data_IF_084275673366
#
_entry.id   IF_084275673366
#
_cell.length_a   1.000
_cell.length_b   1.000
_cell.length_c   1.000
_cell.angle_alpha   90.00
_cell.angle_beta   90.00
_cell.angle_gamma   90.00
#
_symmetry.space_group_name_H-M   'P 1'
#
loop_
_entity.id
_entity.type
_entity.pdbx_description
1 polymer ?
#
# COMPACT_ATOMS: atom_id res chain seq x y z
N UNK A 1 13.59 -21.64 5.54
CA UNK A 1 12.21 -20.94 6.12
C UNK A 1 12.07 -20.72 7.68
N UNK A 2 11.39 -19.89 7.93
CA UNK A 2 11.09 -20.03 9.12
C UNK A 2 9.59 -20.30 9.72
N UNK A 3 9.20 -21.12 10.41
CA UNK A 3 7.76 -21.51 10.57
C UNK A 3 7.61 -21.15 11.91
N UNK A 4 5.97 -20.68 12.09
CA UNK A 4 5.67 -20.18 13.27
C UNK A 4 4.30 -21.36 13.17
N UNK A 5 4.64 -22.05 14.65
CA UNK A 5 3.76 -23.45 14.86
C UNK A 5 2.78 -22.44 15.78
N UNK A 6 2.85 -21.64 16.60
CA UNK A 6 1.82 -21.25 16.99
C UNK A 6 1.81 -19.36 16.76
N UNK A 7 1.39 -18.83 17.36
CA UNK A 7 1.27 -17.33 17.21
C UNK A 7 2.76 -16.50 17.95
N UNK A 8 3.40 -15.58 16.71
CA UNK A 8 4.20 -14.99 17.65
C UNK A 8 4.34 -13.63 17.29
N UNK A 9 4.82 -13.02 18.56
CA UNK A 9 5.03 -10.98 18.45
C UNK A 9 6.40 -10.73 18.51
N UNK A 10 5.97 -10.15 17.42
CA UNK A 10 7.58 -9.12 17.50
C UNK A 10 7.62 -7.85 18.28
N UNK A 11 8.34 -8.21 19.60
CA UNK A 11 8.18 -7.10 20.79
C UNK A 11 9.09 -6.35 20.97
N UNK A 12 8.99 -5.34 22.07
CA UNK A 12 9.57 -4.22 22.00
C UNK A 12 11.50 -4.67 22.26
N UNK A 13 11.80 -6.33 22.54
CA UNK A 13 12.95 -6.71 22.32
C UNK A 13 13.44 -7.40 21.42
N UNK A 14 12.80 -7.65 20.08
CA UNK A 14 12.72 -8.38 18.91
C UNK A 14 12.85 -7.68 17.86
N UNK A 15 13.82 -7.04 17.15
CA UNK A 15 13.47 -6.95 15.25
C UNK A 15 13.82 -7.58 14.71
N UNK A 16 12.67 -8.44 13.67
CA UNK A 16 13.25 -9.30 12.68
C UNK A 16 13.41 -8.70 11.52
N UNK A 17 14.63 -8.50 11.12
CA UNK A 17 15.46 -8.41 10.08
C UNK A 17 16.05 -8.85 9.27
N UNK A 18 15.41 -8.96 8.01
CA UNK A 18 15.91 -9.71 6.58
C UNK A 18 16.99 -8.94 5.51
N UNK A 19 18.17 -8.28 5.81
CA UNK A 19 18.53 -7.69 5.12
C UNK A 19 19.46 -7.78 3.53
N UNK A 20 19.18 -9.29 3.45
CA UNK A 20 20.34 -9.72 1.94
C UNK A 20 19.35 -10.99 1.70
N UNK A 21 18.70 -11.88 2.02
CA UNK A 21 17.90 -12.78 1.98
C UNK A 21 16.79 -13.27 0.80
N UNK A 22 16.50 -14.07 0.48
CA UNK A 22 14.98 -14.77 0.36
C UNK A 22 14.46 -15.60 1.69
N UNK A 23 13.55 -15.23 2.69
CA UNK A 23 13.26 -15.88 3.29
C UNK A 23 11.86 -16.35 3.17
N UNK A 24 11.42 -17.17 3.60
CA UNK A 24 10.30 -17.57 3.85
C UNK A 24 9.87 -17.86 5.20
N UNK A 25 8.80 -17.45 5.16
CA UNK A 25 7.85 -17.17 6.64
C UNK A 25 6.59 -17.96 6.50
N UNK A 26 6.40 -19.03 7.26
CA UNK A 26 5.27 -20.13 7.05
C UNK A 26 4.87 -20.38 8.50
N UNK A 27 4.09 -21.51 8.51
CA UNK A 27 3.26 -21.94 9.50
C UNK A 27 2.16 -21.63 9.84
N UNK A 28 1.13 -22.27 10.67
CA UNK A 28 -0.12 -21.60 10.99
C UNK A 28 -0.51 -20.54 12.25
N UNK A 29 0.38 -20.44 12.66
CA UNK A 29 0.45 -19.17 13.74
C UNK A 29 0.35 -17.69 13.04
N UNK A 30 -0.55 -16.66 13.66
CA UNK A 30 -0.12 -15.79 13.20
C UNK A 30 1.08 -15.03 13.81
N UNK A 31 1.36 -13.74 12.93
CA UNK A 31 2.29 -12.66 12.94
C UNK A 31 2.13 -11.77 13.16
N UNK A 32 2.35 -11.42 14.65
CA UNK A 32 1.92 -9.91 15.11
C UNK A 32 3.40 -9.14 15.15
N UNK A 33 3.21 -8.21 14.30
CA UNK A 33 4.08 -6.72 14.83
C UNK A 33 3.88 -5.78 15.27
N UNK A 34 4.32 -5.45 17.08
CA UNK A 34 3.78 -4.93 17.73
C UNK A 34 3.84 -3.43 17.71
N UNK A 35 3.06 -2.28 17.81
CA UNK A 35 3.40 -0.92 18.11
C UNK A 35 4.93 -0.97 18.71
N UNK A 36 5.63 -0.04 17.63
CA UNK A 36 7.15 0.65 18.19
C UNK A 36 8.21 -0.57 17.35
N UNK A 37 7.56 -1.38 17.00
CA UNK A 37 8.22 -2.60 16.60
C UNK A 37 8.25 -2.81 14.89
N UNK A 38 9.68 -3.42 13.99
CA UNK A 38 9.51 -3.18 13.05
C UNK A 38 9.90 -4.85 12.13
N UNK A 39 9.26 -4.67 10.90
CA UNK A 39 9.76 -6.24 10.14
C UNK A 39 10.18 -5.62 8.38
N UNK A 40 11.46 -6.04 8.31
CA UNK A 40 11.67 -5.66 6.86
C UNK A 40 11.76 -6.70 6.02
N UNK A 41 11.11 -6.58 5.20
CA UNK A 41 10.90 -7.55 4.32
C UNK A 41 12.06 -7.49 2.74
N UNK A 42 12.35 -8.23 2.81
CA UNK A 42 13.51 -8.06 0.67
C UNK A 42 13.34 -9.26 -0.09
N UNK A 43 12.40 -8.91 -0.95
CA UNK A 43 12.19 -10.67 -1.88
C UNK A 43 11.89 -11.59 -0.98
N UNK A 44 11.48 -11.35 0.05
CA UNK A 44 10.66 -12.28 0.96
C UNK A 44 9.22 -12.67 0.46
N UNK A 45 8.73 -13.62 1.23
CA UNK A 45 7.70 -15.19 0.99
C UNK A 45 7.20 -14.97 2.40
N UNK A 46 5.69 -14.01 2.74
CA UNK A 46 5.12 -14.95 4.19
C UNK A 46 3.49 -15.27 4.22
N UNK A 47 4.02 -16.90 4.01
CA UNK A 47 2.54 -17.75 4.32
C UNK A 47 1.82 -17.45 5.37
N UNK A 48 2.22 -16.75 6.33
CA UNK A 48 1.59 -16.79 7.59
C UNK A 48 0.47 -15.68 7.65
N UNK A 49 -0.81 -15.73 8.34
CA UNK A 49 -1.09 -14.27 8.80
C UNK A 49 -0.83 -13.29 9.13
N UNK A 50 -0.70 -12.02 9.06
CA UNK A 50 -0.12 -10.46 9.55
C UNK A 50 -1.20 -9.87 10.29
N UNK A 51 -0.54 -9.26 11.63
CA UNK A 51 -1.05 -8.32 12.01
C UNK A 51 -0.17 -7.19 12.37
N UNK A 52 0.19 -5.99 11.18
CA UNK A 52 0.83 -5.21 11.61
C UNK A 52 0.47 -4.16 12.46
N UNK A 53 0.69 -3.93 13.41
CA UNK A 53 0.61 -2.80 14.48
C UNK A 53 1.90 -2.01 14.49
N UNK A 54 2.90 -2.50 14.22
CA UNK A 54 3.89 -1.44 14.00
C UNK A 54 4.65 -0.45 12.53
N UNK A 55 5.37 -1.43 12.58
CA UNK A 55 6.20 -0.87 11.04
C UNK A 55 6.31 -2.04 10.25
N UNK A 56 5.92 -2.73 8.74
CA UNK A 56 6.24 -3.38 8.10
C UNK A 56 6.95 -2.83 7.00
N UNK A 57 8.29 -3.07 6.64
CA UNK A 57 8.81 -1.95 5.75
C UNK A 57 9.39 -3.29 4.40
N UNK A 58 9.27 -2.65 3.50
CA UNK A 58 9.40 -3.51 2.20
C UNK A 58 9.90 -2.66 1.26
N UNK A 59 11.64 -2.97 1.34
CA UNK A 59 12.82 -2.54 0.92
C UNK A 59 13.22 -3.21 -0.36
N UNK A 60 13.66 -2.67 -1.94
CA UNK A 60 13.82 -3.14 -3.07
C UNK A 60 12.86 -4.45 -3.32
N UNK A 61 13.05 -4.96 -4.74
CA UNK A 61 12.53 -6.48 -5.43
C UNK A 61 11.09 -6.60 -4.68
N UNK A 62 10.64 -7.99 -4.87
CA UNK A 62 9.07 -8.32 -4.59
C UNK A 62 9.45 -8.92 -3.60
N UNK A 63 8.58 -8.60 -2.74
CA UNK A 63 7.99 -9.22 -1.43
C UNK A 63 6.45 -9.66 -1.35
N UNK A 64 5.95 -11.04 -0.83
CA UNK A 64 4.75 -11.18 -0.99
C UNK A 64 3.67 -11.98 0.17
N UNK A 65 2.55 -11.76 0.23
CA UNK A 65 2.06 -11.80 1.47
C UNK A 65 1.13 -12.87 0.71
N UNK A 66 0.77 -14.23 1.12
CA UNK A 66 0.26 -14.99 1.09
C UNK A 66 -0.73 -15.66 1.86
N UNK A 67 -0.80 -15.07 3.24
CA UNK A 67 -1.79 -14.91 3.72
C UNK A 67 -3.15 -15.06 3.21
N UNK A 68 -3.47 -15.56 4.82
CA UNK A 68 -5.51 -15.86 4.62
C UNK A 68 -5.83 -14.17 4.81
N UNK A 69 -5.00 -13.71 5.74
CA UNK A 69 -5.35 -12.87 6.51
C UNK A 69 -4.29 -11.65 6.66
N UNK A 70 -4.21 -10.54 6.24
CA UNK A 70 -3.28 -9.52 6.57
C UNK A 70 -4.35 -8.11 7.13
N UNK A 71 -3.55 -7.68 8.08
CA UNK A 71 -4.71 -6.45 8.45
C UNK A 71 -3.34 -5.61 8.65
N UNK A 72 -3.22 -3.89 8.51
CA UNK A 72 -2.45 -2.78 8.85
C UNK A 72 -3.46 -1.65 9.50
N UNK A 73 -2.96 -1.85 10.53
CA UNK A 73 -3.12 -0.49 11.64
C UNK A 73 -2.18 -0.15 11.88
N UNK A 74 -0.97 -0.23 11.74
CA UNK A 74 0.61 0.28 11.91
C UNK A 74 1.07 1.30 10.57
N UNK A 75 2.26 0.30 10.18
CA UNK A 75 2.48 1.32 8.95
C UNK A 75 3.08 0.31 8.22
N UNK A 76 3.02 0.70 6.95
CA UNK A 76 3.23 -0.06 5.69
C UNK A 76 4.45 0.64 4.91
N UNK A 77 5.40 0.85 4.50
CA UNK A 77 6.50 1.65 4.01
C UNK A 77 6.74 0.31 2.84
N UNK A 78 6.61 0.57 1.51
CA UNK A 78 6.69 0.04 0.40
C UNK A 78 7.88 1.22 -0.45
N UNK A 79 9.38 1.52 -0.14
CA UNK A 79 10.74 2.00 -0.26
C UNK A 79 11.21 1.22 -1.30
N UNK A 80 11.42 2.13 -2.53
CA UNK A 80 12.32 2.01 -3.62
C UNK A 80 13.61 2.60 -3.02
N UNK A 81 14.86 2.08 -2.91
CA UNK A 81 16.08 2.44 -2.36
C UNK A 81 17.55 2.62 -4.07
N UNK A 82 18.30 3.16 -3.50
CA UNK A 82 19.70 2.92 -4.71
C UNK A 82 19.27 1.42 -5.11
N UNK A 83 19.46 0.34 -4.56
CA UNK A 83 19.65 -1.17 -5.21
C UNK A 83 18.79 -1.58 -6.64
N UNK A 84 17.39 -0.87 -6.15
CA UNK A 84 16.08 -1.35 -6.61
C UNK A 84 14.81 -1.32 -6.30
N UNK A 85 14.01 -1.47 -7.23
CA UNK A 85 12.32 -1.19 -7.00
C UNK A 85 11.62 -2.00 -5.70
N UNK A 86 10.69 -1.44 -5.60
CA UNK A 86 10.05 -1.98 -4.47
C UNK A 86 9.04 -2.64 -4.30
N UNK A 87 8.50 -3.64 -4.45
CA UNK A 87 6.92 -4.18 -4.81
C UNK A 87 6.72 -5.15 -3.99
N UNK A 88 5.22 -5.16 -2.93
CA UNK A 88 4.79 -5.71 -2.54
C UNK A 88 3.21 -6.41 -3.01
N UNK A 89 3.17 -8.07 -3.19
CA UNK A 89 2.10 -8.70 -3.76
C UNK A 89 1.29 -9.17 -2.74
N UNK A 90 0.25 -8.55 -2.10
CA UNK A 90 -0.27 -9.43 -1.18
C UNK A 90 -1.60 -10.19 -1.90
N UNK A 91 -2.11 -11.50 -1.50
CA UNK A 91 -2.66 -12.17 -2.22
C UNK A 91 -4.08 -12.23 -2.29
N UNK A 92 -5.02 -11.42 -1.37
CA UNK A 92 -6.00 -11.27 -0.64
C UNK A 92 -6.67 -10.26 -0.48
N UNK A 93 -7.74 -9.79 -0.12
CA UNK A 93 -7.94 -8.12 0.14
C UNK A 93 -7.94 -7.77 1.57
N UNK A 94 -7.45 -6.88 2.07
CA UNK A 94 -7.36 -6.75 3.31
C UNK A 94 -7.61 -5.16 3.60
N UNK A 95 -8.00 -4.88 5.03
CA UNK A 95 -7.89 -3.57 5.83
C UNK A 95 -6.44 -2.56 6.25
N UNK A 96 -6.54 -1.40 5.59
CA UNK A 96 -5.64 -0.93 5.79
C UNK A 96 -6.32 0.37 6.90
N UNK A 97 -6.69 0.24 8.10
CA UNK A 97 -7.07 1.40 9.39
C UNK A 97 -5.65 2.22 9.76
N UNK A 98 -4.33 1.78 9.23
CA UNK A 98 -2.88 2.77 9.54
C UNK A 98 -2.66 3.44 8.54
N UNK A 99 -1.59 3.34 8.15
CA UNK A 99 -0.66 4.07 6.56
C UNK A 99 -0.28 3.37 6.13
N UNK A 100 -0.01 3.63 4.71
CA UNK A 100 0.60 2.81 3.40
C UNK A 100 1.28 3.96 2.77
N UNK A 101 2.74 3.93 2.78
CA UNK A 101 3.37 4.78 2.08
C UNK A 101 4.23 3.95 0.84
N UNK A 102 3.84 4.70 -0.05
CA UNK A 102 4.93 4.52 -1.40
C UNK A 102 5.76 5.47 -1.48
N UNK A 103 7.26 5.15 -1.23
CA UNK A 103 7.95 6.17 -1.21
C UNK A 103 9.90 5.77 -1.95
N UNK A 104 9.75 7.03 -3.32
CA UNK A 104 10.76 6.75 -4.01
C UNK A 104 12.17 7.54 -2.90
N UNK A 105 12.57 6.97 -2.03
CA UNK A 105 14.09 7.48 -1.41
C UNK A 105 15.30 7.27 -2.18
N UNK A 106 15.43 6.88 -3.17
CA UNK A 106 16.46 6.58 -4.06
C UNK A 106 17.00 8.01 -4.98
N UNK A 107 18.45 8.55 -5.27
CA UNK A 107 18.39 9.75 -6.16
C UNK A 107 18.41 9.15 -7.87
N UNK A 108 18.19 7.66 -8.10
CA UNK A 108 17.69 6.98 -9.39
C UNK A 108 16.08 7.08 -9.68
N UNK A 109 15.62 6.46 -10.24
CA UNK A 109 14.25 6.52 -10.92
C UNK A 109 13.90 5.25 -10.39
N UNK A 110 12.62 5.19 -8.98
CA UNK A 110 12.29 3.94 -8.74
C UNK A 110 11.01 3.57 -8.65
N UNK A 111 10.76 2.21 -8.64
CA UNK A 111 8.53 2.24 -8.95
C UNK A 111 8.66 1.75 -7.53
N UNK A 112 7.67 2.25 -7.19
CA UNK A 112 7.42 1.41 -5.69
C UNK A 112 5.67 0.84 -6.22
N UNK A 113 5.46 -0.62 -6.10
CA UNK A 113 4.12 -1.26 -6.70
C UNK A 113 3.66 -1.96 -5.39
N UNK A 114 2.70 -1.62 -5.40
CA UNK A 114 1.57 -2.61 -4.44
C UNK A 114 0.48 -3.35 -5.04
N UNK A 115 0.71 -4.52 -5.19
CA UNK A 115 -0.38 -5.18 -5.59
C UNK A 115 -1.58 -5.93 -4.74
N UNK A 116 -2.65 -6.04 -5.06
CA UNK A 116 -3.48 -7.17 -4.33
C UNK A 116 -4.27 -7.98 -5.46
N UNK A 117 -3.72 -8.76 -5.19
CA UNK A 117 -4.14 -9.98 -6.09
C UNK A 117 -5.80 -10.54 -6.45
N UNK A 118 -5.98 -10.51 -5.63
CA UNK A 118 -7.89 -10.59 -5.07
C UNK A 118 -8.26 -9.83 -4.29
N UNK A 119 -9.85 -9.94 -4.38
CA UNK A 119 -10.72 -9.07 -3.19
C UNK A 119 -10.24 -7.62 -3.33
N UNK A 120 -10.35 -6.76 -2.60
CA UNK A 120 -10.41 -5.51 -1.93
C UNK A 120 -9.60 -4.99 -1.06
N UNK A 121 -8.61 -3.84 -1.73
CA UNK A 121 -8.30 -2.94 -0.35
C UNK A 121 -9.18 -1.95 0.32
N UNK A 122 -9.48 -2.14 1.22
CA UNK A 122 -10.65 -1.44 2.47
C UNK A 122 -9.39 -0.46 2.46
N UNK A 123 -9.33 0.84 2.44
CA UNK A 123 -8.74 1.94 3.05
C UNK A 123 -10.05 2.84 4.04
N UNK A 124 -9.24 2.88 5.87
CA UNK A 124 -10.24 3.31 6.55
C UNK A 124 -9.23 4.21 7.52
N UNK A 125 -7.61 4.39 6.51
CA UNK A 125 -6.45 5.33 7.25
C UNK A 125 -5.96 6.00 5.74
N UNK A 126 -4.77 5.80 5.80
CA UNK A 126 -4.51 6.70 4.95
C UNK A 126 -2.96 6.55 4.14
N UNK A 127 -3.17 6.48 2.58
CA UNK A 127 -2.59 5.71 1.63
C UNK A 127 -1.94 7.08 1.34
N UNK A 128 -0.56 6.55 1.30
CA UNK A 128 0.29 8.26 0.48
C UNK A 128 1.25 7.64 -0.40
N UNK A 129 1.96 8.86 -0.98
CA UNK A 129 3.05 8.65 -2.33
C UNK A 129 3.57 9.64 -1.79
N UNK A 130 4.79 9.48 -1.91
CA UNK A 130 5.94 10.51 -1.60
C UNK A 130 7.22 10.19 -2.22
N UNK A 131 7.89 11.20 -2.39
CA UNK A 131 9.23 11.32 -3.11
C UNK A 131 10.16 12.02 -1.82
N UNK A 132 11.33 10.79 -1.28
CA UNK A 132 12.33 11.67 -0.22
C UNK A 132 13.38 11.36 -0.71
N UNK A 133 13.93 10.72 -2.07
CA UNK A 133 14.98 10.85 -2.91
C UNK A 133 14.76 11.91 -4.07
N UNK A 134 15.74 12.45 -5.02
CA UNK A 134 15.65 13.34 -6.12
C UNK A 134 15.33 12.35 -7.42
N UNK A 135 15.13 10.78 -7.42
CA UNK A 135 15.16 10.23 -8.64
C UNK A 135 13.60 10.30 -8.96
N UNK A 136 13.17 10.57 -10.01
CA UNK A 136 11.63 10.19 -10.38
C UNK A 136 10.66 9.22 -10.08
N UNK A 137 9.88 9.79 -10.13
CA UNK A 137 8.71 8.12 -9.09
C UNK A 137 7.99 7.39 -10.57
N UNK A 138 7.65 6.44 -10.16
CA UNK A 138 6.42 5.70 -10.55
C UNK A 138 5.70 4.92 -9.36
N UNK A 139 4.63 5.50 -8.63
CA UNK A 139 3.80 4.83 -7.99
C UNK A 139 2.73 4.32 -8.12
N UNK A 140 2.52 2.92 -8.17
CA UNK A 140 1.80 1.87 -8.78
C UNK A 140 0.74 1.13 -7.97
N UNK A 141 -0.46 1.55 -7.95
CA UNK A 141 -1.41 0.80 -6.97
C UNK A 141 -2.20 -0.11 -7.92
N UNK A 142 -1.74 -1.49 -8.24
CA UNK A 142 -2.79 -2.47 -8.55
C UNK A 142 -3.85 -3.47 -7.87
N UNK A 143 -4.93 -2.44 -7.50
CA UNK A 143 -6.27 -3.23 -6.63
C UNK A 143 -7.10 -2.35 -6.66
N UNK A 144 -8.47 -3.21 -6.50
CA UNK A 144 -9.73 -2.59 -6.18
C UNK A 144 -9.99 -1.91 -4.88
N UNK A 145 -10.36 -0.73 -4.90
CA UNK A 145 -10.32 -0.30 -3.73
C UNK A 145 -11.60 0.78 -2.88
N UNK A 146 -11.84 0.22 -2.05
CA UNK A 146 -13.04 1.36 -1.04
C UNK A 146 -12.32 1.64 -0.46
N UNK A 147 -12.39 2.99 -0.47
CA UNK A 147 -11.55 4.30 0.29
C UNK A 147 -12.16 4.93 1.12
N UNK A 148 -12.45 5.08 2.39
CA UNK A 148 -13.25 5.72 3.61
C UNK A 148 -12.28 6.62 4.62
N UNK A 149 -11.25 6.47 4.02
CA UNK A 149 -9.73 7.43 4.37
C UNK A 149 -9.33 8.18 3.68
N UNK A 150 -8.23 8.57 3.53
CA UNK A 150 -7.35 9.41 2.88
C UNK A 150 -6.34 8.83 1.65
N UNK A 151 -6.93 9.43 0.61
CA UNK A 151 -5.21 8.92 0.03
C UNK A 151 -4.55 10.12 -0.26
N UNK A 152 -3.82 10.16 -0.08
CA UNK A 152 -2.31 11.46 -0.18
C UNK A 152 -1.46 11.62 -1.17
N UNK A 153 -1.76 12.32 -2.18
CA UNK A 153 -0.79 11.96 -3.53
C UNK A 153 0.82 12.89 -3.76
N UNK A 154 1.28 13.10 -2.79
CA UNK A 154 2.61 13.99 -2.64
C UNK A 154 3.56 13.80 -3.98
N UNK A 155 3.12 12.80 -4.72
CA UNK A 155 3.94 12.29 -5.60
C UNK A 155 3.43 11.37 -6.84
N UNK A 156 3.73 11.93 -7.71
CA UNK A 156 3.07 11.29 -9.08
C UNK A 156 2.61 9.61 -8.59
N UNK A 157 1.12 9.26 -8.83
CA UNK A 157 0.79 7.65 -8.81
C UNK A 157 0.10 7.42 -9.77
N UNK A 158 -0.04 5.93 -10.38
CA UNK A 158 -1.39 5.68 -10.86
C UNK A 158 -2.07 4.68 -10.02
N UNK A 159 -3.51 4.33 -10.05
CA UNK A 159 -4.28 3.37 -9.31
C UNK A 159 -4.78 2.86 -10.64
N UNK A 160 -4.70 1.48 -11.13
CA UNK A 160 -5.27 0.00 -11.68
C UNK A 160 -6.36 -0.50 -10.84
N UNK A 161 -7.28 -0.02 -10.93
CA UNK A 161 -8.73 -1.15 -10.67
C UNK A 161 -9.74 -1.51 -11.75
N UNK A 162 -10.23 -2.43 -11.04
CA UNK A 162 -11.93 -2.43 -11.87
C UNK A 162 -12.78 -1.62 -11.03
N UNK A 163 -12.80 -1.61 -9.98
CA UNK A 163 -13.98 -0.40 -9.26
C UNK A 163 -12.63 0.03 -8.06
N UNK A 164 -13.15 1.51 -8.35
CA UNK A 164 -12.37 2.48 -7.52
C UNK A 164 -13.80 3.24 -6.38
N UNK A 165 -13.84 2.83 -5.14
CA UNK A 165 -15.15 3.56 -4.39
C UNK A 165 -14.65 4.47 -3.61
N UNK A 166 -14.77 5.90 -3.42
CA UNK A 166 -14.06 7.17 -2.67
C UNK A 166 -15.14 7.56 -1.98
N UNK A 167 -16.27 6.91 -1.99
CA UNK A 167 -17.99 7.32 -2.03
C UNK A 167 -17.97 8.50 -0.37
N UNK A 168 -17.36 7.58 0.29
CA UNK A 168 -16.95 8.53 1.92
C UNK A 168 -15.45 8.70 2.06
N UNK A 169 -14.36 8.81 1.33
CA UNK A 169 -13.22 9.04 1.99
C UNK A 169 -12.65 10.47 0.99
N UNK A 170 -11.25 10.75 1.38
CA UNK A 170 -10.79 11.81 0.85
C UNK A 170 -9.76 11.30 -0.28
N UNK A 171 -9.55 12.66 -1.43
CA UNK A 171 -8.34 12.38 -1.77
C UNK A 171 -7.89 13.75 -1.96
N UNK A 172 -6.22 13.98 -1.63
CA UNK A 172 -5.63 14.99 -1.73
C UNK A 172 -4.54 14.68 -2.43
N UNK A 173 -4.30 15.81 -3.34
CA UNK A 173 -3.10 15.44 -4.37
C UNK A 173 -2.18 16.78 -4.59
N UNK A 174 -0.96 16.90 -4.33
CA UNK A 174 -0.19 17.92 -4.15
C UNK A 174 0.04 18.79 -5.53
N UNK A 175 0.47 20.17 -5.53
CA UNK A 175 0.62 21.27 -6.39
C UNK A 175 1.55 20.34 -7.53
N UNK A 176 1.16 20.06 -8.76
CA UNK A 176 3.11 19.70 -9.38
C UNK A 176 2.53 17.57 -9.48
N UNK A 177 1.72 17.31 -8.64
CA UNK A 177 1.64 15.73 -8.78
C UNK A 177 0.34 15.43 -9.76
N UNK A 178 0.34 14.31 -9.86
CA UNK A 178 -0.84 13.55 -10.95
C UNK A 178 -1.17 12.34 -10.48
N UNK A 179 -2.68 11.90 -9.58
CA UNK A 179 -3.41 10.99 -9.54
C UNK A 179 -3.56 10.42 -10.75
N UNK A 180 -3.94 9.33 -11.35
CA UNK A 180 -4.10 8.59 -12.93
C UNK A 180 -4.75 7.21 -12.30
N UNK A 181 -6.19 7.41 -12.60
CA UNK A 181 -7.47 6.65 -11.95
C UNK A 181 -7.49 5.84 -13.70
N UNK A 182 -7.25 4.61 -13.46
CA UNK A 182 -7.11 3.28 -14.77
C UNK A 182 -7.98 2.31 -13.95
N UNK A 183 -9.69 2.54 -13.99
CA UNK A 183 -10.63 1.81 -13.63
C UNK A 183 -11.72 1.34 -14.78
N UNK A 184 -12.31 0.36 -14.44
CA UNK A 184 -13.64 0.22 -15.12
C UNK A 184 -14.89 0.99 -14.58
N UNK A 185 -14.56 0.86 -13.04
CA UNK A 185 -15.85 2.22 -12.54
C UNK A 185 -15.39 2.87 -11.34
N UNK A 186 -15.44 4.28 -11.36
CA UNK A 186 -15.00 5.08 -10.44
C UNK A 186 -16.41 5.68 -9.56
N UNK A 187 -16.49 5.28 -8.49
CA UNK A 187 -17.37 6.31 -7.57
C UNK A 187 -17.09 7.44 -6.71
N UNK A 188 -17.74 8.44 -7.03
CA UNK A 188 -17.33 9.83 -6.20
C UNK A 188 -18.63 10.01 -5.20
N UNK A 189 -18.65 9.73 -4.07
CA UNK A 189 -19.92 9.99 -3.29
C UNK A 189 -20.12 11.50 -2.72
N UNK A 190 -21.29 12.32 -1.95
CA UNK A 190 -21.71 13.18 -1.51
C UNK A 190 -20.44 13.40 -0.49
N UNK A 191 -20.05 12.02 0.39
CA UNK A 191 -19.30 12.52 1.77
C UNK A 191 -17.73 12.45 1.05
N UNK A 192 -17.01 12.47 -0.30
CA UNK A 192 -15.99 12.86 -0.47
C UNK A 192 -15.51 13.64 -0.63
N UNK A 193 -14.17 14.22 -0.61
CA UNK A 193 -13.56 15.41 -0.78
C UNK A 193 -12.35 14.83 -1.70
N UNK A 194 -12.54 15.88 -2.49
CA UNK A 194 -11.42 15.86 -3.87
C UNK A 194 -10.69 17.09 -3.49
N UNK A 195 -9.35 17.38 -3.03
CA UNK A 195 -8.55 18.93 -2.99
C UNK A 195 -7.27 18.34 -3.49
N UNK A 196 -6.52 19.91 -3.19
CA UNK A 196 -5.19 20.07 -3.82
C UNK A 196 -4.91 20.97 -4.94
N UNK A 197 -4.12 21.16 -5.23
CA UNK A 197 -3.34 21.59 -6.69
C UNK A 197 -2.84 21.07 -7.41
N UNK A 198 -3.08 19.27 -7.05
CA UNK A 198 -2.51 18.64 -8.36
C UNK A 198 -3.55 18.30 -9.17
N UNK A 199 -3.27 16.97 -10.00
CA UNK A 199 -4.35 16.38 -11.31
C UNK A 199 -4.97 15.46 -11.05
N UNK A 200 -6.22 15.10 -11.44
CA UNK A 200 -6.70 14.02 -11.33
C UNK A 200 -7.06 13.52 -12.51
N UNK A 201 -6.07 12.49 -13.23
CA UNK A 201 -6.86 12.32 -14.76
C UNK A 201 -7.38 10.40 -14.93
N UNK A 202 -8.28 10.76 -15.65
CA UNK A 202 -8.91 10.05 -15.41
C UNK A 202 -8.73 9.11 -17.26
N UNK A 203 -8.41 7.61 -16.96
CA UNK A 203 -8.00 6.75 -18.19
C UNK A 203 -8.40 5.71 -18.40
N UNK A 204 -8.98 5.57 -19.77
CA UNK A 204 -9.85 4.18 -19.68
C UNK A 204 -10.95 3.81 -20.13
N UNK A 205 -12.15 3.18 -20.40
CA UNK A 205 -12.92 3.11 -20.25
C UNK A 205 -14.14 3.04 -18.58
N UNK A 206 -14.40 4.31 -18.65
CA UNK A 206 -14.73 4.27 -17.04
C UNK A 206 -16.33 5.25 -17.18
N UNK A 207 -16.60 4.53 -16.42
CA UNK A 207 -18.25 4.52 -15.75
C UNK A 207 -17.92 5.48 -14.54
N UNK A 208 -18.36 6.67 -14.45
CA UNK A 208 -18.19 7.63 -13.45
C UNK A 208 -19.54 7.79 -12.50
N UNK A 209 -19.25 7.38 -11.82
CA UNK A 209 -20.89 7.62 -10.81
C UNK A 209 -20.57 8.77 -9.84
N UNK A 210 -21.41 9.22 -9.78
CA UNK A 210 -21.67 10.68 -8.90
C UNK A 210 -22.88 9.82 -8.22
N UNK A 211 -22.35 9.93 -6.77
CA UNK A 211 -23.59 9.54 -5.60
C UNK A 211 -25.07 10.51 -4.99
N UNK A 212 -24.40 11.58 -5.73
CA UNK A 212 -25.25 12.74 -5.56
C UNK A 212 -24.91 14.13 -6.43
N UNK A 213 -25.58 15.23 -6.59
CA UNK A 213 -24.73 16.39 -7.28
C UNK A 213 -23.50 16.32 -6.62
N UNK A 214 -22.28 16.46 -7.41
CA UNK A 214 -21.18 17.73 -7.04
C UNK A 214 -20.79 18.67 -7.43
N UNK A 215 -20.64 19.26 -6.59
CA UNK A 215 -20.46 21.10 -6.83
C UNK A 215 -19.08 21.42 -6.96
#
# INVERSE_FOLDING_TARGET
ALNFASPYTISATSTLLDPTGTITFGGPGLLTIASGQSLKLTADTANNDIDNQGILDIEQNTSTINSTTFTNSGVLTIRGTSGSNAQLTVANGFTNAGTITLDNASSVTRSQTLTVSSGTLTNQGTISTTQTGAGAVNHLINANIINTGVIDIDATATINATTFDTSAGSIDVAAGSTLTLNSTTTTVGASSSLTGAGTINLIGTQALNFASPYT
#
